data_IF_619137901978
#
_entry.id   IF_619137901978
#
_cell.length_a   1.000
_cell.length_b   1.000
_cell.length_c   1.000
_cell.angle_alpha   90.00
_cell.angle_beta   90.00
_cell.angle_gamma   90.00
#
_symmetry.space_group_name_H-M   'P 1'
#
loop_
_entity.id
_entity.type
_entity.pdbx_description
1 polymer ?
#
# COMPACT_ATOMS: atom_id res chain seq x y z
N UNK A 1 -1.14 14.17 10.80
CA UNK A 1 -0.81 12.59 10.02
C UNK A 1 -2.12 11.82 9.96
N UNK A 2 -2.31 11.44 9.45
CA UNK A 2 -3.87 10.44 9.11
C UNK A 2 -3.48 9.38 9.14
N UNK A 3 -3.98 8.36 10.05
CA UNK A 3 -3.44 6.80 10.14
C UNK A 3 -4.96 5.82 10.46
N UNK A 4 -5.88 5.85 9.11
CA UNK A 4 -6.60 5.10 9.17
C UNK A 4 -5.60 4.42 7.36
N UNK A 5 -5.83 3.10 7.46
CA UNK A 5 -5.47 2.09 6.53
C UNK A 5 -5.90 1.00 6.47
N UNK A 6 -7.27 1.07 7.01
CA UNK A 6 -8.36 -0.13 7.62
C UNK A 6 -9.70 0.11 5.69
N UNK A 7 -9.83 -0.87 5.24
CA UNK A 7 -10.45 -0.31 4.22
C UNK A 7 -12.08 -0.15 4.35
N UNK A 8 -13.18 1.06 4.42
CA UNK A 8 -14.21 1.26 4.38
C UNK A 8 -14.23 1.77 5.56
N UNK A 9 -13.53 2.42 6.13
CA UNK A 9 -13.23 3.16 7.35
C UNK A 9 -13.08 4.82 7.06
N UNK A 10 -13.83 5.67 7.89
CA UNK A 10 -13.65 7.33 8.17
C UNK A 10 -12.84 7.50 8.90
N UNK A 11 -11.63 6.97 9.94
CA UNK A 11 -11.59 7.47 11.39
C UNK A 11 -10.62 7.61 10.63
N UNK A 12 -10.34 9.05 11.74
CA UNK A 12 -8.99 10.16 11.94
C UNK A 12 -8.95 10.57 10.51
N UNK A 13 -9.65 10.99 9.48
CA UNK A 13 -9.51 11.45 8.35
C UNK A 13 -9.44 10.74 7.31
N UNK A 14 -9.70 9.12 7.65
CA UNK A 14 -10.27 8.34 6.80
C UNK A 14 -9.41 7.80 5.64
N UNK A 15 -8.24 8.23 5.64
CA UNK A 15 -6.67 7.68 4.67
C UNK A 15 -5.96 7.44 5.58
N UNK A 16 -4.69 7.11 5.25
CA UNK A 16 -3.29 7.40 5.38
C UNK A 16 -2.42 7.70 4.53
N UNK A 17 -2.08 8.90 4.41
CA UNK A 17 -1.37 9.82 3.81
C UNK A 17 0.17 10.05 4.41
N UNK A 18 0.94 10.14 3.53
CA UNK A 18 2.40 10.06 3.80
C UNK A 18 2.81 11.59 4.07
N UNK A 19 3.83 12.35 4.81
CA UNK A 19 3.75 13.17 5.27
C UNK A 19 4.95 14.00 4.37
N UNK A 20 5.80 13.73 3.38
CA UNK A 20 6.25 13.79 2.26
C UNK A 20 5.49 13.40 1.29
N UNK A 21 5.83 14.64 -0.04
CA UNK A 21 5.43 14.37 -1.06
C UNK A 21 6.15 13.41 -1.97
N UNK A 22 5.46 12.10 -2.52
CA UNK A 22 5.89 11.12 -3.34
C UNK A 22 6.96 11.44 -4.49
N UNK A 23 8.21 11.47 -4.57
CA UNK A 23 8.83 11.50 -5.63
C UNK A 23 9.79 10.36 -5.82
N UNK A 24 10.83 10.30 -7.00
CA UNK A 24 11.84 9.28 -7.51
C UNK A 24 12.88 9.13 -6.58
N UNK A 25 12.98 9.73 -5.61
CA UNK A 25 13.76 10.32 -4.63
C UNK A 25 13.04 9.63 -2.79
N UNK A 26 11.81 9.51 -3.11
CA UNK A 26 11.10 9.88 -1.71
C UNK A 26 10.34 8.41 -1.45
N UNK A 27 10.64 7.70 -0.52
CA UNK A 27 9.76 6.33 -0.28
C UNK A 27 9.02 6.49 0.62
N UNK A 28 7.76 6.29 0.69
CA UNK A 28 7.25 5.89 1.69
C UNK A 28 6.05 4.62 1.32
N UNK A 29 5.58 4.08 2.64
CA UNK A 29 5.38 2.82 2.23
C UNK A 29 4.18 2.46 3.73
N UNK A 30 3.24 1.17 3.37
CA UNK A 30 2.62 0.53 4.23
C UNK A 30 2.61 -0.52 4.66
N UNK A 31 3.62 -0.67 6.12
CA UNK A 31 3.77 -2.51 6.18
C UNK A 31 2.38 -2.74 6.97
N UNK A 32 2.03 -4.00 6.58
CA UNK A 32 1.34 -4.99 7.26
C UNK A 32 1.84 -6.21 7.74
N UNK A 33 2.72 -6.55 8.80
CA UNK A 33 2.73 -7.48 9.41
C UNK A 33 1.22 -8.84 10.15
N UNK A 34 1.57 -9.74 9.23
CA UNK A 34 0.55 -10.83 9.09
C UNK A 34 0.83 -11.52 10.38
N UNK A 35 1.72 -11.76 11.22
CA UNK A 35 2.76 -12.48 12.12
C UNK A 35 2.68 -13.70 12.47
N UNK A 36 2.46 -14.68 10.85
CA UNK A 36 3.13 -15.32 10.08
C UNK A 36 2.86 -15.36 8.78
N UNK A 37 2.96 -16.74 7.33
CA UNK A 37 2.90 -16.73 6.41
C UNK A 37 1.47 -17.16 6.11
N UNK A 38 1.39 -16.33 4.92
CA UNK A 38 0.10 -16.44 4.37
C UNK A 38 0.13 -16.14 3.06
N UNK A 39 -0.70 -17.27 1.96
CA UNK A 39 -1.03 -16.98 0.73
C UNK A 39 -1.76 -15.56 0.60
N UNK A 40 -1.23 -14.59 -0.06
CA UNK A 40 -1.99 -12.91 -0.67
C UNK A 40 -2.27 -13.38 -2.06
N UNK A 41 -3.65 -13.11 -2.34
CA UNK A 41 -3.99 -13.39 -3.36
C UNK A 41 -4.18 -12.27 -4.27
N UNK A 42 -4.94 -11.18 -3.62
CA UNK A 42 -5.07 -9.89 -3.80
C UNK A 42 -5.23 -9.46 -2.95
N UNK A 43 -4.80 -7.71 -3.29
CA UNK A 43 -5.00 -6.38 -2.80
C UNK A 43 -6.21 -5.57 -2.98
N UNK A 44 -6.67 -4.38 -2.12
CA UNK A 44 -7.78 -3.67 -2.58
C UNK A 44 -7.09 -2.56 -1.61
N UNK A 45 -7.47 -1.15 -2.22
CA UNK A 45 -6.81 0.30 -1.84
C UNK A 45 -8.29 0.93 -1.78
N UNK A 46 -8.22 2.06 -1.58
CA UNK A 46 -9.10 3.38 -1.00
C UNK A 46 -8.34 4.52 -0.61
N UNK A 47 -8.50 5.37 -1.71
CA UNK A 47 -8.12 6.80 -1.52
C UNK A 47 -9.12 7.26 -0.11
N UNK A 48 -8.82 8.49 0.07
CA UNK A 48 -9.64 9.52 1.18
C UNK A 48 -10.84 10.01 0.75
N UNK A 49 -11.69 9.31 1.26
CA UNK A 49 -13.25 9.67 1.09
C UNK A 49 -14.00 10.94 1.53
N UNK A 50 -13.45 11.49 2.60
CA UNK A 50 -13.78 13.01 2.84
C UNK A 50 -14.95 12.95 2.70
N UNK A 51 -16.21 12.37 3.27
CA UNK A 51 -17.51 12.78 2.93
C UNK A 51 -17.92 13.00 1.51
N UNK A 52 -17.04 12.37 0.38
CA UNK A 52 -16.94 13.01 -1.26
C UNK A 52 -16.11 14.08 -1.36
N UNK A 53 -15.65 14.42 -0.84
CA UNK A 53 -14.53 15.95 -1.10
C UNK A 53 -13.13 15.69 -1.16
N UNK A 54 -12.93 14.33 -1.01
CA UNK A 54 -10.96 13.30 -0.52
C UNK A 54 -10.83 13.24 -2.29
N UNK A 55 -9.87 14.24 -2.69
CA UNK A 55 -9.33 13.15 -3.77
C UNK A 55 -7.86 12.68 -3.73
N UNK A 56 -7.62 12.80 -2.84
CA UNK A 56 -6.15 11.83 -2.36
C UNK A 56 -5.98 10.25 -2.52
N UNK A 57 -5.69 10.20 -3.75
CA UNK A 57 -5.61 8.18 -3.53
C UNK A 57 -4.37 8.01 -4.00
N UNK A 58 -3.31 6.77 -4.03
CA UNK A 58 -2.59 6.48 -4.71
C UNK A 58 -2.65 6.01 -6.32
N UNK A 59 -2.47 6.60 -6.86
CA UNK A 59 -2.95 5.92 -8.34
C UNK A 59 -2.14 4.73 -8.59
N UNK A 60 -1.05 4.45 -8.68
CA UNK A 60 0.06 3.07 -8.03
C UNK A 60 0.72 2.47 -7.12
N UNK A 61 0.63 1.49 -6.60
CA UNK A 61 1.85 0.77 -5.50
C UNK A 61 2.77 0.06 -5.77
N UNK A 62 3.93 -0.32 -5.44
CA UNK A 62 4.39 -1.65 -5.83
C UNK A 62 4.04 -2.53 -4.52
N UNK A 63 3.91 -3.92 -4.13
CA UNK A 63 3.75 -4.80 -3.31
C UNK A 63 5.18 -5.34 -3.16
N UNK A 64 6.14 -4.88 -1.61
CA UNK A 64 6.96 -6.16 -1.40
C UNK A 64 6.57 -6.54 -0.60
N UNK A 65 6.98 -7.71 -0.24
CA UNK A 65 7.06 -8.90 0.73
C UNK A 65 8.29 -9.20 1.62
N UNK A 66 8.43 -9.49 2.85
CA UNK A 66 9.25 -10.37 3.47
C UNK A 66 9.28 -11.89 4.19
N UNK A 67 9.98 -12.28 4.23
CA UNK A 67 9.76 -13.47 4.77
C UNK A 67 10.98 -14.37 5.25
N UNK A 68 11.14 -14.81 6.76
CA UNK A 68 12.28 -14.75 6.87
C UNK A 68 13.57 -15.48 6.19
N UNK A 69 12.73 -16.72 5.69
CA UNK A 69 14.13 -17.74 4.26
C UNK A 69 14.91 -16.47 3.69
N UNK A 70 14.39 -15.37 3.33
CA UNK A 70 14.52 -15.03 2.17
C UNK A 70 15.38 -13.27 3.14
N UNK A 71 15.43 -12.87 4.05
CA UNK A 71 16.06 -11.97 5.12
C UNK A 71 16.62 -10.49 4.44
N UNK A 72 15.44 -10.55 3.58
CA UNK A 72 15.33 -9.10 2.68
C UNK A 72 13.99 -9.00 2.20
N UNK A 73 13.91 -7.91 2.02
CA UNK A 73 12.19 -7.25 1.63
C UNK A 73 12.51 -7.43 -0.31
N UNK A 74 11.72 -8.38 -0.58
CA UNK A 74 11.33 -8.52 -2.36
C UNK A 74 10.35 -7.88 -2.46
N UNK A 75 10.63 -7.14 -3.79
CA UNK A 75 9.57 -6.56 -4.66
C UNK A 75 9.04 -7.69 -5.45
N UNK A 76 7.44 -7.79 -5.53
CA UNK A 76 6.43 -8.76 -6.21
C UNK A 76 6.85 -8.79 -7.77
N UNK A 77 7.20 -9.78 -8.08
CA UNK A 77 6.93 -9.66 -9.74
C UNK A 77 6.28 -10.87 -10.42
N UNK A 78 5.59 -10.46 -11.67
CA UNK A 78 4.65 -11.74 -12.09
C UNK A 78 5.35 -12.98 -12.56
N UNK A 79 4.72 -13.78 -13.01
CA UNK A 79 5.02 -15.09 -13.94
C UNK A 79 6.35 -14.84 -14.72
N UNK A 80 6.42 -13.47 -15.45
CA UNK A 80 7.11 -13.26 -16.51
C UNK A 80 8.71 -12.53 -15.81
N UNK A 81 8.37 -12.29 -14.47
CA UNK A 81 9.96 -11.76 -14.09
C UNK A 81 9.52 -10.40 -14.01
N UNK A 82 8.42 -10.04 -14.11
CA UNK A 82 8.54 -8.39 -14.57
C UNK A 82 7.71 -7.67 -12.78
N UNK A 83 8.74 -6.34 -12.82
CA UNK A 83 7.21 -5.74 -11.21
C UNK A 83 6.34 -5.22 -11.78
N UNK A 84 5.32 -5.47 -10.91
CA UNK A 84 4.18 -5.21 -11.26
C UNK A 84 3.81 -3.91 -10.35
N UNK A 85 3.34 -2.90 -11.35
CA UNK A 85 2.46 -1.85 -10.49
C UNK A 85 1.32 -2.52 -10.36
N UNK A 86 0.64 -1.83 -9.17
CA UNK A 86 -0.70 -2.19 -8.93
C UNK A 86 -1.31 -0.96 -9.23
N UNK A 87 -2.31 -0.93 -9.66
CA UNK A 87 -3.07 0.49 -10.04
C UNK A 87 -3.80 0.11 -9.00
N UNK A 88 -4.52 1.49 -8.76
CA UNK A 88 -6.21 2.12 -7.97
C UNK A 88 -7.12 2.17 -9.32
N UNK A 89 -8.23 1.16 -8.65
CA UNK A 89 -9.36 0.96 -9.18
C UNK A 89 -10.89 1.03 -8.82
#
# INVERSE_FOLDING_TARGET
>A
MIKCFRIRQELNGGAWCPKAQISSEVREYLEVDLSRNHLVTKTETQGRFGNGQGQEYAESFLVEYWRDSLNQWVVYKNARGQKVRTLHF
#
